data_IF_517746345455
#
_entry.id   IF_517746345455
#
_cell.length_a   1.000
_cell.length_b   1.000
_cell.length_c   1.000
_cell.angle_alpha   90.00
_cell.angle_beta   90.00
_cell.angle_gamma   90.00
#
_symmetry.space_group_name_H-M   'P 1'
#
loop_
_entity.id
_entity.type
_entity.pdbx_description
1 polymer ?
#
# COMPACT_ATOMS: atom_id res chain seq x y z
N UNK A 1 38.63 -31.85 -78.23
CA UNK A 1 37.65 -31.17 -78.70
C UNK A 1 36.31 -30.78 -77.45
N UNK A 2 36.72 -29.56 -77.46
CA UNK A 2 35.85 -28.30 -76.65
C UNK A 2 33.94 -28.38 -77.00
N UNK A 3 33.59 -28.45 -76.37
CA UNK A 3 32.00 -27.62 -76.43
C UNK A 3 31.65 -27.10 -74.41
N UNK A 4 31.46 -25.70 -74.44
CA UNK A 4 31.46 -24.93 -73.34
C UNK A 4 29.95 -24.95 -73.58
N UNK A 5 29.32 -24.94 -72.75
CA UNK A 5 27.77 -24.11 -72.39
C UNK A 5 27.56 -23.66 -71.30
N UNK A 6 27.87 -22.33 -71.29
CA UNK A 6 27.53 -21.44 -70.41
C UNK A 6 26.27 -21.26 -69.99
N UNK A 7 25.41 -21.26 -68.42
CA UNK A 7 24.23 -20.46 -68.18
C UNK A 7 24.76 -20.07 -67.50
N UNK A 8 24.04 -19.00 -67.36
CA UNK A 8 24.20 -17.59 -67.12
C UNK A 8 23.07 -17.65 -66.42
N UNK A 9 22.83 -17.73 -64.82
CA UNK A 9 21.94 -17.55 -63.36
C UNK A 9 22.10 -16.10 -63.02
N UNK A 10 21.25 -14.99 -63.14
CA UNK A 10 20.91 -13.96 -62.99
C UNK A 10 20.30 -14.11 -61.07
N UNK A 11 21.73 -14.23 -60.34
CA UNK A 11 21.46 -14.37 -58.99
C UNK A 11 20.75 -12.85 -58.50
N UNK A 12 19.45 -12.83 -57.86
CA UNK A 12 18.88 -11.29 -57.32
C UNK A 12 19.18 -11.63 -55.71
N UNK A 13 19.62 -10.53 -55.86
CA UNK A 13 19.89 -9.84 -54.43
C UNK A 13 19.03 -9.74 -53.27
N UNK A 14 18.50 -9.91 -52.65
CA UNK A 14 17.12 -9.26 -51.86
C UNK A 14 18.25 -8.78 -50.64
N UNK A 15 17.78 -7.42 -50.80
CA UNK A 15 18.50 -6.27 -49.43
C UNK A 15 17.12 -6.57 -48.25
N UNK A 16 17.38 -7.25 -47.34
CA UNK A 16 16.09 -7.49 -46.20
C UNK A 16 16.73 -6.21 -45.25
N UNK A 17 15.82 -5.32 -45.10
CA UNK A 17 16.65 -4.38 -44.19
C UNK A 17 15.77 -4.62 -42.77
N UNK A 18 16.57 -4.88 -41.98
CA UNK A 18 16.18 -5.29 -40.62
C UNK A 18 15.94 -4.09 -39.66
N UNK A 19 14.91 -3.32 -39.92
CA UNK A 19 14.54 -1.87 -38.73
C UNK A 19 14.91 -2.49 -37.28
N UNK A 20 15.81 -2.16 -36.47
CA UNK A 20 15.94 -1.96 -35.62
C UNK A 20 15.43 -1.55 -34.75
N UNK A 21 14.04 -2.36 -33.87
CA UNK A 21 13.34 -1.57 -33.11
C UNK A 21 14.10 -0.74 -31.95
N UNK A 22 14.13 0.39 -31.88
CA UNK A 22 14.60 0.72 -30.37
C UNK A 22 13.36 0.67 -29.33
N UNK A 23 13.82 -0.11 -28.46
CA UNK A 23 13.33 -0.80 -27.48
C UNK A 23 13.18 0.21 -26.23
N UNK A 24 12.58 0.78 -26.52
CA UNK A 24 12.12 2.07 -25.13
C UNK A 24 12.37 1.23 -23.68
N UNK A 25 13.42 0.89 -23.36
CA UNK A 25 13.32 0.26 -21.77
C UNK A 25 12.96 1.37 -20.93
N UNK A 26 11.90 0.79 -20.90
CA UNK A 26 10.74 0.90 -19.73
C UNK A 26 11.35 0.85 -18.29
N UNK A 27 11.99 2.06 -17.80
CA UNK A 27 12.75 2.30 -16.53
C UNK A 27 11.41 1.12 -15.41
N UNK A 28 12.04 -0.02 -15.06
CA UNK A 28 11.27 -0.48 -14.06
C UNK A 28 12.33 0.40 -12.91
N UNK A 29 10.84 1.57 -12.30
CA UNK A 29 10.84 2.02 -11.06
C UNK A 29 10.74 1.34 -9.66
N UNK A 30 11.63 0.08 -9.56
CA UNK A 30 11.86 -0.53 -8.94
C UNK A 30 11.29 -0.26 -7.24
N UNK A 31 9.69 -0.40 -6.80
CA UNK A 31 9.22 0.16 -5.81
C UNK A 31 9.64 -1.15 -5.54
N UNK A 32 10.50 -1.36 -4.32
CA UNK A 32 10.95 -2.31 -3.39
C UNK A 32 9.40 -2.98 -2.64
N UNK A 33 9.29 -4.15 -3.50
CA UNK A 33 8.17 -4.96 -2.71
C UNK A 33 8.07 -4.20 -0.39
N UNK A 34 6.88 -3.51 -0.55
CA UNK A 34 6.95 -3.64 1.11
C UNK A 34 7.38 -2.27 1.58
N UNK A 35 8.26 -1.43 0.64
CA UNK A 35 7.94 -0.38 0.72
C UNK A 35 7.41 1.34 0.59
N UNK A 36 6.77 2.09 1.73
CA UNK A 36 6.09 2.43 1.52
C UNK A 36 6.51 4.19 2.23
N UNK A 37 6.25 5.05 1.36
CA UNK A 37 6.22 6.55 1.64
C UNK A 37 5.48 7.35 1.33
N UNK A 38 5.41 8.52 2.39
CA UNK A 38 4.27 9.43 2.01
C UNK A 38 4.88 10.60 3.39
N UNK A 39 3.79 11.71 3.50
CA UNK A 39 3.96 12.83 3.73
C UNK A 39 3.54 12.66 5.40
N UNK A 40 4.32 13.89 6.14
CA UNK A 40 3.37 13.77 7.11
C UNK A 40 3.22 14.94 7.63
N UNK A 41 2.04 15.75 7.89
CA UNK A 41 1.76 17.08 7.64
C UNK A 41 1.32 17.83 9.43
N UNK A 42 1.52 18.82 9.64
CA UNK A 42 1.02 19.10 10.85
C UNK A 42 -0.39 19.50 10.65
N UNK A 43 -1.70 19.54 11.53
CA UNK A 43 -2.94 20.01 11.95
C UNK A 43 -2.48 21.59 11.97
N UNK A 44 -2.83 22.85 11.29
CA UNK A 44 -2.80 24.30 11.59
C UNK A 44 -3.03 24.47 13.02
N UNK A 45 -1.84 25.02 13.01
CA UNK A 45 -1.30 25.37 14.92
C UNK A 45 -0.74 24.66 15.61
N UNK A 46 -0.62 23.33 15.33
CA UNK A 46 0.28 22.37 15.75
C UNK A 46 1.89 22.30 15.32
N UNK A 47 2.64 22.08 15.73
CA UNK A 47 4.02 21.75 15.57
C UNK A 47 4.36 20.40 14.94
N UNK A 48 4.81 20.48 13.74
CA UNK A 48 5.49 18.94 13.12
C UNK A 48 6.10 18.38 13.97
N UNK A 49 6.42 17.16 14.45
CA UNK A 49 6.78 16.59 15.45
C UNK A 49 8.64 16.14 15.06
N UNK A 50 9.15 16.78 16.16
CA UNK A 50 10.80 16.27 15.78
C UNK A 50 11.25 14.96 15.50
N UNK A 51 10.69 14.20 16.48
CA UNK A 51 11.23 12.19 16.66
C UNK A 51 10.08 12.03 16.23
N UNK A 52 9.28 11.41 15.58
CA UNK A 52 8.31 10.62 14.96
C UNK A 52 8.46 9.11 14.68
N UNK A 53 7.50 8.16 14.84
CA UNK A 53 7.55 6.80 14.28
C UNK A 53 6.03 6.40 13.47
N UNK A 54 6.03 5.79 12.25
CA UNK A 54 4.78 5.56 11.93
C UNK A 54 4.54 4.13 12.09
N UNK A 55 3.19 3.65 12.69
CA UNK A 55 3.10 2.35 12.45
C UNK A 55 2.21 2.06 11.70
N UNK A 56 1.68 0.67 11.66
CA UNK A 56 0.35 -0.03 11.28
C UNK A 56 -0.01 -0.59 12.10
N UNK A 57 -1.29 -0.26 12.02
CA UNK A 57 -2.29 -0.91 13.33
C UNK A 57 -3.42 -1.34 12.17
N UNK A 58 -3.65 -2.58 12.17
CA UNK A 58 -4.21 -3.51 11.51
C UNK A 58 -5.91 -3.56 12.14
N UNK A 59 -6.60 -3.34 11.52
CA UNK A 59 -8.26 -3.26 12.21
C UNK A 59 -8.74 -5.04 11.79
N UNK A 60 -9.35 -6.02 12.83
CA UNK A 60 -9.70 -6.92 12.57
C UNK A 60 -11.43 -6.81 13.21
N UNK A 61 -12.39 -7.32 12.78
CA UNK A 61 -13.88 -6.63 13.10
C UNK A 61 -14.43 -8.13 12.70
N UNK A 62 -13.97 -9.38 12.00
CA UNK A 62 -14.15 -10.67 11.44
C UNK A 62 -14.69 -11.35 12.71
N UNK A 63 -14.03 -10.99 14.03
CA UNK A 63 -13.85 -11.66 15.12
C UNK A 63 -14.70 -10.90 16.40
N UNK A 64 -15.47 -11.63 17.35
CA UNK A 64 -15.67 -11.08 18.45
C UNK A 64 -14.92 -11.04 19.95
N UNK A 65 -14.47 -10.10 20.81
CA UNK A 65 -14.48 -8.99 20.56
C UNK A 65 -13.51 -8.27 18.94
N UNK A 66 -13.52 -7.11 18.37
CA UNK A 66 -13.09 -6.19 17.08
C UNK A 66 -11.18 -6.46 18.55
N UNK A 67 -10.36 -6.45 17.50
CA UNK A 67 -9.46 -5.75 17.68
C UNK A 67 -8.56 -4.98 16.97
N UNK A 68 -7.26 -4.27 17.51
CA UNK A 68 -6.02 -4.11 16.76
C UNK A 68 -4.74 -4.88 16.63
N UNK A 69 -4.33 -5.47 15.39
CA UNK A 69 -3.21 -5.70 15.60
C UNK A 69 -1.90 -4.77 14.96
N UNK A 70 -0.79 -4.95 15.64
CA UNK A 70 -0.02 -4.11 15.13
C UNK A 70 1.05 -4.94 14.45
N UNK A 71 1.54 -4.68 13.26
CA UNK A 71 2.52 -5.40 12.29
C UNK A 71 2.79 -4.28 11.35
N UNK A 72 4.60 -3.71 11.32
CA UNK A 72 4.94 -2.91 10.48
C UNK A 72 5.22 -1.46 11.39
N UNK A 73 6.34 -0.77 10.91
CA UNK A 73 6.93 -0.06 11.98
C UNK A 73 7.95 0.98 10.46
N UNK A 74 7.61 2.04 10.74
CA UNK A 74 9.07 3.32 9.89
C UNK A 74 9.36 4.06 10.81
N UNK A 75 10.36 5.21 10.09
CA UNK A 75 10.51 6.14 10.40
C UNK A 75 9.97 7.56 10.07
N UNK A 76 9.78 8.29 10.96
CA UNK A 76 9.60 9.98 10.34
C UNK A 76 10.99 10.68 10.16
N UNK A 77 11.18 11.47 9.32
CA UNK A 77 11.82 12.31 8.72
C UNK A 77 11.75 13.48 8.16
N UNK A 78 11.77 14.91 8.89
CA UNK A 78 11.20 15.73 8.54
C UNK A 78 9.58 15.87 8.26
N UNK A 79 9.24 16.51 6.95
CA UNK A 79 7.88 15.77 6.54
C UNK A 79 7.61 15.03 5.78
N UNK A 80 8.62 13.94 5.98
CA UNK A 80 7.69 12.52 5.16
C UNK A 80 7.99 11.24 6.00
N UNK A 81 7.83 10.60 5.64
CA UNK A 81 7.68 9.37 6.70
C UNK A 81 7.97 7.87 5.52
N UNK A 82 9.20 7.10 6.10
CA UNK A 82 8.96 5.84 5.56
C UNK A 82 9.21 4.67 5.98
N UNK A 83 8.17 3.65 5.42
CA UNK A 83 7.75 2.14 6.08
C UNK A 83 8.13 1.40 5.19
N UNK A 84 8.56 0.03 5.83
CA UNK A 84 8.41 -1.23 5.49
C UNK A 84 7.17 -2.21 5.81
N UNK A 85 6.83 -3.07 5.37
CA UNK A 85 5.69 -3.45 5.42
C UNK A 85 5.91 -4.59 4.59
N UNK A 86 6.06 -6.06 5.22
CA UNK A 86 5.94 -7.34 4.46
C UNK A 86 4.36 -7.90 4.66
N UNK A 87 4.04 -9.14 4.34
CA UNK A 87 2.17 -9.38 4.12
C UNK A 87 2.14 -9.83 5.54
N UNK A 88 1.39 -8.74 6.14
CA UNK A 88 0.96 -9.00 7.51
C UNK A 88 0.27 -10.65 7.70
N UNK A 89 0.47 -11.06 9.03
CA UNK A 89 -0.12 -12.26 9.47
C UNK A 89 -1.42 -12.31 9.35
N UNK A 90 -2.17 -13.81 9.11
CA UNK A 90 -3.47 -14.03 8.68
C UNK A 90 -4.12 -13.71 10.20
N UNK A 91 -3.70 -13.51 11.44
CA UNK A 91 -3.95 -13.00 12.16
C UNK A 91 -4.49 -11.80 12.31
N UNK A 92 -3.76 -10.72 11.40
CA UNK A 92 -4.34 -8.71 10.91
C UNK A 92 -4.91 -9.05 10.01
N UNK A 93 -5.40 -10.22 9.48
CA UNK A 93 -6.85 -10.28 8.39
C UNK A 93 -8.22 -10.59 8.72
N UNK A 94 -8.87 -9.65 8.44
CA UNK A 94 -10.21 -10.44 8.61
C UNK A 94 -10.97 -11.34 7.55
N UNK A 95 -11.15 -12.11 8.26
CA UNK A 95 -11.55 -13.59 7.62
C UNK A 95 -10.37 -14.05 6.96
N UNK A 96 -9.18 -13.59 7.36
CA UNK A 96 -7.59 -14.27 6.95
C UNK A 96 -7.56 -13.95 5.62
N UNK A 97 -8.25 -12.97 4.90
CA UNK A 97 -8.57 -12.26 3.42
C UNK A 97 -8.12 -10.74 3.24
N UNK A 98 -8.96 -10.11 4.37
CA UNK A 98 -8.40 -8.56 3.80
C UNK A 98 -7.77 -7.94 5.06
N UNK A 99 -6.56 -7.14 4.92
CA UNK A 99 -6.27 -6.61 6.20
C UNK A 99 -6.43 -5.10 5.52
N UNK A 100 -6.99 -4.30 7.11
CA UNK A 100 -7.12 -2.61 6.77
C UNK A 100 -6.13 -2.01 7.42
N UNK A 101 -5.39 -1.90 7.23
CA UNK A 101 -3.98 -1.07 8.55
C UNK A 101 -3.88 0.16 8.08
N UNK A 102 -4.30 1.00 9.64
CA UNK A 102 -4.56 2.52 9.80
C UNK A 102 -2.76 2.83 10.22
N UNK A 103 -2.22 3.67 9.25
CA UNK A 103 -1.01 4.25 9.95
C UNK A 103 -1.58 5.46 10.71
N UNK A 104 -0.43 5.41 11.69
CA UNK A 104 -0.56 6.15 13.17
C UNK A 104 0.65 6.85 13.34
N UNK A 105 0.51 7.89 13.95
CA UNK A 105 2.29 8.20 14.41
C UNK A 105 2.30 8.05 15.89
N UNK A 106 3.27 7.58 15.99
CA UNK A 106 3.79 7.72 17.95
C UNK A 106 4.96 8.26 17.80
N UNK A 107 5.70 8.98 19.34
CA UNK A 107 6.88 9.43 19.69
C UNK A 107 7.86 8.10 18.93
N UNK A 108 8.71 8.59 18.55
CA UNK A 108 9.89 7.89 18.55
C UNK A 108 10.20 7.00 19.19
N UNK A 109 10.26 7.31 20.67
CA UNK A 109 10.78 6.19 22.58
C UNK A 109 9.85 5.24 22.40
N UNK A 110 8.59 5.35 22.22
CA UNK A 110 7.05 4.60 22.11
C UNK A 110 7.92 3.40 22.01
N UNK A 111 7.07 2.06 22.10
CA UNK A 111 7.44 0.50 21.96
C UNK A 111 6.40 0.29 22.25
N UNK A 112 6.09 -0.85 21.36
CA UNK A 112 5.36 -1.58 21.26
C UNK A 112 5.39 -3.30 20.41
N UNK A 113 5.33 -4.12 20.98
CA UNK A 113 5.97 -5.64 20.21
C UNK A 113 4.47 -5.68 18.86
N UNK A 114 5.07 -6.55 18.58
CA UNK A 114 4.05 -7.06 16.96
C UNK A 114 2.72 -7.49 17.62
N UNK A 115 2.00 -7.65 17.25
CA UNK A 115 0.90 -8.81 17.89
C UNK A 115 -0.40 -7.66 17.90
N UNK A 116 -1.31 -8.11 19.27
CA UNK A 116 -2.41 -7.30 20.07
C UNK A 116 -1.85 -6.74 20.92
N UNK A 117 -1.29 -4.95 20.83
CA UNK A 117 -1.37 -4.26 22.06
C UNK A 117 -2.56 -4.07 22.66
N UNK A 118 -2.44 -3.64 24.15
CA UNK A 118 -3.27 -2.97 24.79
C UNK A 118 -3.82 -1.51 23.92
N UNK A 119 -5.13 -1.57 23.71
CA UNK A 119 -5.76 -0.33 23.43
C UNK A 119 -5.59 1.23 24.15
N UNK A 120 -5.96 0.70 25.20
CA UNK A 120 -5.31 1.92 25.89
C UNK A 120 -4.14 2.83 25.80
N UNK A 121 -2.98 1.70 26.08
CA UNK A 121 -1.66 2.32 25.93
C UNK A 121 -1.53 2.83 24.66
N UNK A 122 -1.97 2.21 23.58
CA UNK A 122 -1.59 2.94 21.86
C UNK A 122 -2.67 4.07 21.77
N UNK A 123 -3.73 4.46 22.13
CA UNK A 123 -4.39 5.44 22.12
C UNK A 123 -4.05 5.99 22.99
N UNK A 124 -3.59 6.48 24.22
CA UNK A 124 -2.98 7.26 25.18
C UNK A 124 -1.26 7.56 24.23
N UNK A 125 -0.79 7.09 23.36
CA UNK A 125 0.51 7.51 22.98
C UNK A 125 0.52 8.23 21.58
N UNK A 126 -1.20 7.74 20.91
CA UNK A 126 -1.07 8.51 19.82
C UNK A 126 -0.87 9.84 19.01
N UNK A 127 0.01 10.30 18.36
CA UNK A 127 0.51 11.56 18.14
C UNK A 127 -0.03 12.19 16.77
N UNK A 128 -0.62 11.20 15.63
CA UNK A 128 -1.14 11.32 14.79
C UNK A 128 -1.97 10.23 13.74
N UNK A 129 -2.09 10.05 12.78
CA UNK A 129 -2.99 9.46 11.79
C UNK A 129 -3.23 9.61 10.55
N UNK A 130 -3.30 8.64 10.05
CA UNK A 130 -4.03 8.98 7.89
C UNK A 130 -5.40 8.92 8.10
N UNK A 131 -6.49 10.21 8.21
CA UNK A 131 -7.43 10.55 8.46
C UNK A 131 -8.58 9.77 7.07
N UNK A 132 -7.76 9.67 5.99
CA UNK A 132 -7.90 9.31 3.91
C UNK A 132 -7.53 8.50 3.98
N UNK A 133 -6.73 7.89 4.29
CA UNK A 133 -6.04 6.75 3.86
C UNK A 133 -5.65 5.82 4.96
N UNK A 134 -5.76 4.35 3.97
CA UNK A 134 -5.44 3.16 4.94
C UNK A 134 -4.14 2.12 4.20
N UNK A 135 -3.71 1.62 4.50
CA UNK A 135 -3.08 -0.02 3.91
C UNK A 135 -3.93 -0.72 3.94
N UNK A 136 -4.27 -1.88 2.25
CA UNK A 136 -4.78 -2.66 2.28
C UNK A 136 -4.34 -3.64 1.77
N UNK A 137 -4.85 -4.66 2.60
CA UNK A 137 -3.64 -5.86 1.85
C UNK A 137 -5.20 -6.65 1.51
N UNK A 138 -5.14 -7.59 0.62
CA UNK A 138 -5.71 -8.32 -0.42
C UNK A 138 -5.07 -9.53 -0.53
N UNK A 139 -5.87 -10.96 0.12
CA UNK A 139 -5.12 -12.02 -0.10
C UNK A 139 -5.14 -12.76 -1.17
N UNK A 140 -4.97 -13.70 -1.98
CA UNK A 140 -4.55 -13.94 -2.91
C UNK A 140 -5.94 -15.10 -3.27
N UNK A 141 -6.70 -15.51 -1.69
CA UNK A 141 -7.78 -16.55 -1.69
C UNK A 141 -9.08 -15.67 -1.97
N UNK A 142 -9.33 -16.49 -2.99
CA UNK A 142 -11.06 -15.74 -4.07
C UNK A 142 -12.41 -16.72 -3.40
N UNK A 143 -12.80 -16.09 -2.24
CA UNK A 143 -13.93 -16.38 -1.75
C UNK A 143 -14.83 -15.53 -0.63
N UNK A 144 -16.06 -15.45 -0.55
CA UNK A 144 -16.93 -14.45 0.04
C UNK A 144 -16.22 -14.07 1.41
N UNK A 145 -16.15 -12.76 1.83
CA UNK A 145 -16.07 -11.73 2.27
C UNK A 145 -17.96 -10.87 2.50
N UNK A 146 -18.67 -11.58 2.93
CA UNK A 146 -20.03 -10.69 3.24
C UNK A 146 -19.62 -9.67 3.69
N UNK A 147 -20.63 -8.65 3.34
CA UNK A 147 -20.48 -7.13 4.10
C UNK A 147 -20.00 -5.98 2.84
N UNK A 148 -19.41 -5.81 2.27
CA UNK A 148 -18.49 -4.75 0.92
C UNK A 148 -17.70 -5.43 -0.10
N UNK A 149 -17.75 -4.91 -1.28
CA UNK A 149 -17.09 -5.46 -2.46
C UNK A 149 -16.03 -4.36 -2.50
N UNK A 150 -15.63 -3.30 -2.05
CA UNK A 150 -14.98 -2.55 -2.41
C UNK A 150 -13.35 -3.20 -2.48
N UNK A 151 -13.39 -3.61 -1.45
CA UNK A 151 -11.82 -4.07 -1.11
C UNK A 151 -11.45 -5.39 -2.70
N UNK A 152 -12.49 -5.48 -3.68
CA UNK A 152 -12.33 -6.42 -4.75
C UNK A 152 -11.36 -5.17 -5.91
N UNK A 153 -11.63 -4.26 -5.64
CA UNK A 153 -10.97 -3.16 -6.68
C UNK A 153 -9.38 -3.33 -6.37
N UNK A 154 -8.63 -3.67 -5.07
CA UNK A 154 -7.58 -3.85 -4.63
C UNK A 154 -6.46 -5.14 -5.89
N UNK A 155 -5.60 -4.59 -5.96
CA UNK A 155 -4.94 -6.22 -6.29
C UNK A 155 -4.41 -6.83 -5.17
N UNK A 156 -4.38 -8.24 -5.51
CA UNK A 156 -3.42 -9.24 -4.87
C UNK A 156 -2.31 -8.52 -3.71
N UNK A 157 -2.06 -8.56 -3.07
CA UNK A 157 -1.35 -7.96 -1.92
C UNK A 157 -1.17 -6.86 -1.13
N UNK A 158 -0.10 -5.90 -0.91
CA UNK A 158 -0.26 -4.74 -0.32
C UNK A 158 -0.33 -3.88 -1.51
N UNK A 159 -1.13 -2.96 -0.53
CA UNK A 159 -2.21 -1.51 -1.59
C UNK A 159 -2.21 -0.54 -0.50
N UNK A 160 -2.36 0.46 -1.31
CA UNK A 160 -3.10 1.85 -0.68
C UNK A 160 -4.81 2.58 -0.83
N UNK A 161 -5.14 2.89 0.20
CA UNK A 161 -6.34 3.04 -0.34
C UNK A 161 -6.89 3.98 0.15
N UNK A 162 -7.62 5.57 -0.30
CA UNK A 162 -7.94 5.94 0.14
C UNK A 162 -9.26 6.43 0.26
N UNK A 163 -9.89 7.07 1.32
CA UNK A 163 -11.25 6.61 1.82
C UNK A 163 -12.13 7.55 0.99
N UNK A 164 -13.51 6.29 0.68
CA UNK A 164 -14.59 6.89 -0.13
C UNK A 164 -15.58 7.07 0.26
N UNK A 165 -16.61 7.91 0.38
CA UNK A 165 -17.77 8.61 1.15
C UNK A 165 -18.76 7.21 1.42
N UNK A 166 -18.92 7.26 2.75
CA UNK A 166 -19.85 6.07 3.21
C UNK A 166 -21.08 5.54 1.93
N UNK A 167 -21.68 4.59 2.00
CA UNK A 167 -22.73 4.32 0.80
C UNK A 167 -23.89 4.43 1.18
N UNK A 168 -25.06 5.15 1.04
CA UNK A 168 -26.44 5.86 1.12
C UNK A 168 -27.06 4.58 2.51
N UNK A 169 -27.11 5.24 3.62
CA UNK A 169 -28.14 4.29 4.64
C UNK A 169 -26.75 3.44 5.55
N UNK A 170 -25.44 4.00 5.20
CA UNK A 170 -24.40 2.74 6.10
C UNK A 170 -22.95 3.95 6.97
N UNK A 171 -22.87 3.92 7.70
CA UNK A 171 -21.97 5.11 8.54
C UNK A 171 -20.49 4.42 7.76
N UNK A 172 -20.52 3.53 7.10
CA UNK A 172 -19.07 2.48 6.89
C UNK A 172 -18.27 3.26 6.09
N UNK A 173 -17.16 3.61 5.80
CA UNK A 173 -16.51 3.94 4.75
C UNK A 173 -16.03 2.79 3.79
N UNK A 174 -15.77 3.02 2.59
CA UNK A 174 -14.76 2.40 1.49
C UNK A 174 -13.56 2.95 1.32
N UNK A 175 -12.75 2.42 0.29
CA UNK A 175 -11.92 2.96 -0.09
C UNK A 175 -10.98 2.29 -1.55
N UNK A 176 -10.80 3.45 -2.43
CA UNK A 176 -10.52 2.90 -4.09
C UNK A 176 -8.45 3.24 -3.91
N UNK A 177 -8.44 2.16 -4.68
CA UNK A 177 -6.68 1.79 -4.80
C UNK A 177 -5.98 3.79 -5.15
N UNK A 178 -5.42 3.64 -4.63
CA UNK A 178 -4.17 5.20 -5.09
C UNK A 178 -2.69 4.68 -4.92
N UNK A 179 -2.18 5.58 -5.27
CA UNK A 179 -0.67 5.73 -5.45
C UNK A 179 0.17 5.54 -4.13
N UNK A 180 0.59 4.49 -3.47
CA UNK A 180 1.32 4.90 -2.21
C UNK A 180 2.19 5.98 -1.76
N UNK A 181 2.85 6.77 -3.04
CA UNK A 181 3.59 7.82 -2.49
C UNK A 181 2.55 9.10 -2.42
N UNK A 182 1.44 8.40 -2.25
CA UNK A 182 0.24 9.91 -2.04
C UNK A 182 -0.19 10.19 -0.47
N UNK A 183 0.08 8.85 0.09
CA UNK A 183 -0.29 8.69 1.89
C UNK A 183 -0.11 9.95 2.73
N UNK A 184 -0.80 10.59 3.36
CA UNK A 184 -0.94 11.74 4.20
C UNK A 184 -0.86 11.39 5.89
N UNK A 185 -0.09 11.33 6.53
CA UNK A 185 -0.51 11.25 7.98
C UNK A 185 -0.47 12.71 8.57
N UNK A 186 -1.66 12.80 9.02
CA UNK A 186 -1.85 14.02 9.67
C UNK A 186 -1.23 14.01 11.69
N UNK A 187 -0.50 14.84 11.89
CA UNK A 187 0.56 15.17 13.24
C UNK A 187 -0.57 16.01 14.08
N UNK A 188 -2.33 15.19 14.66
CA UNK A 188 -2.41 15.44 15.66
C UNK A 188 -3.10 14.71 16.53
N UNK A 189 -3.48 14.69 17.87
CA UNK A 189 -3.58 13.53 19.10
C UNK A 189 -5.09 13.55 18.23
N UNK A 190 -6.11 14.75 18.09
CA UNK A 190 -7.33 14.40 17.38
C UNK A 190 -7.49 13.79 16.26
N UNK A 191 -6.57 12.76 15.70
CA UNK A 191 -6.66 12.13 14.42
C UNK A 191 -8.36 11.70 14.79
N UNK A 192 -9.43 11.45 13.40
CA UNK A 192 -10.02 10.54 13.24
C UNK A 192 -9.71 9.51 12.07
N UNK A 193 -9.49 7.88 12.37
CA UNK A 193 -9.45 7.17 11.22
C UNK A 193 -10.55 6.75 11.03
N UNK A 194 -10.29 6.46 9.90
CA UNK A 194 -11.19 6.06 8.89
C UNK A 194 -12.37 4.78 9.78
N UNK A 195 -13.75 5.16 9.56
CA UNK A 195 -14.68 4.04 10.10
C UNK A 195 -15.18 2.98 8.99
N UNK A 196 -14.61 2.06 8.68
CA UNK A 196 -14.86 0.98 7.99
C UNK A 196 -15.60 -0.53 7.81
N UNK A 197 -15.92 -0.60 9.62
CA UNK A 197 -16.64 -1.69 10.26
C UNK A 197 -17.82 -1.56 10.96
#
# INVERSE_FOLDING_TARGET
MQKLSRRSALLLITFTAVMGAVGCAVGDDGATPGLMSGHVLARSGQAQPAHAKVMVLWEVSATSPDYIFKFGEGAVGGNRFQLHVDTPPLEALNDGRLGVGHLVLFNSTFTTPDGRPDWDVVKSNLIGGAEQYALIYRHPSTGGAEGSDWWLGFPVGLSCGKVTPPREGSPWVGFEPVDCSTLQVIAAPDVKLPNWT
#
